data_IF_701298558259
#
_entry.id   IF_701298558259
#
_cell.length_a   1.000
_cell.length_b   1.000
_cell.length_c   1.000
_cell.angle_alpha   90.00
_cell.angle_beta   90.00
_cell.angle_gamma   90.00
#
_symmetry.space_group_name_H-M   'P 1'
#
loop_
_entity.id
_entity.type
_entity.pdbx_description
1 polymer ?
#
# COMPACT_ATOMS: atom_id res chain seq x y z
N UNK A 1 -0.42 -5.05 11.65
CA UNK A 1 0.82 -4.64 11.78
C UNK A 1 0.21 -3.27 12.80
N UNK A 2 -0.87 -2.87 12.65
CA UNK A 2 -0.49 -1.98 13.47
C UNK A 2 -0.53 -2.00 14.95
N UNK A 3 -1.35 -2.75 15.70
CA UNK A 3 -1.33 -2.80 17.26
C UNK A 3 0.50 -3.41 17.73
N UNK A 4 0.89 -3.80 16.81
CA UNK A 4 2.70 -3.94 16.73
C UNK A 4 3.04 -2.88 16.65
N UNK A 5 3.42 -1.70 15.69
CA UNK A 5 3.37 -0.25 15.78
C UNK A 5 3.00 0.60 16.88
N UNK A 6 1.86 0.24 17.34
CA UNK A 6 0.77 1.13 18.93
C UNK A 6 2.10 0.31 20.00
N UNK A 7 1.77 -1.09 19.98
CA UNK A 7 3.49 -1.30 21.20
C UNK A 7 4.42 -0.98 21.22
N UNK A 8 5.24 -0.80 20.18
CA UNK A 8 6.15 -0.31 20.10
C UNK A 8 6.86 1.04 19.60
N UNK A 9 5.74 1.80 18.94
CA UNK A 9 6.27 3.22 18.82
C UNK A 9 4.91 3.98 18.96
N UNK A 10 4.30 4.16 20.26
CA UNK A 10 3.18 4.87 21.15
C UNK A 10 3.49 5.73 21.41
N UNK A 11 2.98 7.34 20.53
CA UNK A 11 3.42 8.43 20.80
C UNK A 11 2.28 9.70 20.79
N UNK A 12 2.15 10.55 21.36
CA UNK A 12 0.80 11.17 21.76
C UNK A 12 0.45 12.13 20.45
N UNK A 13 1.10 12.43 19.36
CA UNK A 13 0.91 12.89 17.95
C UNK A 13 0.74 11.58 17.05
N UNK A 14 0.86 10.40 16.81
CA UNK A 14 0.51 9.25 16.35
C UNK A 14 -0.62 8.73 16.77
N UNK A 15 -1.62 8.43 15.32
CA UNK A 15 -2.71 7.47 15.31
C UNK A 15 -2.59 6.60 14.36
N UNK A 16 -2.91 5.12 14.93
CA UNK A 16 -3.03 4.04 13.97
C UNK A 16 -4.08 3.73 13.34
N UNK A 17 -4.68 3.61 12.13
CA UNK A 17 -5.89 3.48 11.64
C UNK A 17 -5.23 2.87 10.56
N UNK A 18 -6.48 1.57 10.14
CA UNK A 18 -6.19 1.29 8.98
C UNK A 18 -6.92 1.67 7.53
N UNK A 19 -6.91 1.42 6.63
CA UNK A 19 -7.04 2.05 5.04
C UNK A 19 -6.75 1.08 4.50
N UNK A 20 -8.13 0.69 3.37
CA UNK A 20 -7.50 0.47 2.39
C UNK A 20 -7.42 1.20 1.01
N UNK A 21 -7.07 1.09 -0.12
CA UNK A 21 -6.45 2.67 -0.37
C UNK A 21 -7.02 2.22 -1.73
N UNK A 22 -7.60 0.84 -1.96
CA UNK A 22 -8.24 0.58 -3.49
C UNK A 22 -9.82 0.56 -2.83
N UNK A 23 -10.38 0.83 -1.37
CA UNK A 23 -11.86 1.21 -1.04
C UNK A 23 -11.87 2.71 -0.99
N UNK A 24 -12.78 2.81 -2.40
CA UNK A 24 -13.25 4.32 -2.67
C UNK A 24 -13.82 5.14 -1.47
N UNK A 25 -14.75 4.48 -1.26
CA UNK A 25 -15.67 4.68 -0.09
C UNK A 25 -14.68 4.96 1.30
N UNK A 26 -13.90 4.41 1.57
CA UNK A 26 -13.17 4.07 3.15
C UNK A 26 -12.64 5.54 2.25
N UNK A 27 -11.87 5.34 1.47
CA UNK A 27 -11.03 6.90 1.51
C UNK A 27 -11.79 8.31 1.36
N UNK A 28 -13.16 8.23 1.28
CA UNK A 28 -13.69 9.26 1.20
C UNK A 28 -14.18 9.65 2.70
N UNK A 29 -14.58 8.40 3.31
CA UNK A 29 -14.79 8.12 4.57
C UNK A 29 -14.07 8.76 5.30
N UNK A 30 -12.56 8.30 5.31
CA UNK A 30 -11.00 8.99 5.72
C UNK A 30 -11.06 10.42 6.03
N UNK A 31 -10.98 11.04 4.29
CA UNK A 31 -10.81 12.32 4.43
C UNK A 31 -11.98 12.98 5.14
N UNK A 32 -13.18 12.89 5.13
CA UNK A 32 -14.24 13.27 6.21
C UNK A 32 -14.06 13.47 7.51
N UNK A 33 -13.39 12.56 7.96
CA UNK A 33 -13.69 12.28 9.62
C UNK A 33 -12.10 12.90 9.76
N UNK A 34 -11.43 12.98 9.14
CA UNK A 34 -9.55 13.15 9.91
C UNK A 34 -9.10 14.73 8.89
N UNK A 35 -10.08 15.25 7.90
CA UNK A 35 -9.48 15.91 6.77
C UNK A 35 -8.60 15.85 5.94
N UNK A 36 -8.09 16.26 5.10
CA UNK A 36 -7.14 16.19 4.20
C UNK A 36 -5.17 16.64 4.36
N UNK A 37 -4.23 16.18 4.12
CA UNK A 37 -3.63 16.02 4.58
C UNK A 37 -2.36 16.85 3.85
N UNK A 38 -1.40 17.29 4.36
CA UNK A 38 -0.17 18.53 3.23
C UNK A 38 0.64 18.23 3.16
N UNK A 39 1.11 16.21 3.55
CA UNK A 39 1.89 15.46 3.32
C UNK A 39 1.78 13.76 3.40
N UNK A 40 1.33 13.29 2.44
CA UNK A 40 1.17 12.01 2.66
C UNK A 40 2.77 10.95 2.06
N UNK A 41 3.04 9.88 2.88
CA UNK A 41 4.45 9.36 2.54
C UNK A 41 3.51 7.91 2.47
N UNK A 42 4.12 7.13 1.32
CA UNK A 42 4.15 5.68 1.60
C UNK A 42 5.34 5.20 0.66
N UNK A 43 6.00 4.35 1.97
CA UNK A 43 6.98 3.51 1.86
C UNK A 43 6.65 1.65 1.80
N UNK A 44 6.95 1.35 0.69
CA UNK A 44 7.18 0.05 -0.67
C UNK A 44 5.77 -0.84 0.02
N UNK A 45 4.47 0.17 -0.20
CA UNK A 45 3.28 -0.33 -0.32
C UNK A 45 2.80 -0.64 -1.76
N UNK A 46 3.23 0.70 -2.58
CA UNK A 46 2.24 0.33 -4.03
C UNK A 46 2.66 -0.95 -5.05
N UNK A 47 4.18 -1.20 -4.84
CA UNK A 47 4.21 -1.96 -5.97
C UNK A 47 3.17 -3.27 -5.72
N UNK A 48 2.60 -3.74 -4.28
CA UNK A 48 2.01 -4.64 -3.89
C UNK A 48 0.41 -4.68 -4.40
N UNK A 49 0.17 -3.18 -4.61
CA UNK A 49 -1.03 -3.21 -5.70
C UNK A 49 -1.25 -3.12 -6.95
N UNK A 50 -2.17 -4.33 -7.86
CA UNK A 50 -2.31 -4.19 -9.10
C UNK A 50 -2.60 -3.00 -9.68
N UNK A 51 -3.45 -2.24 -9.51
CA UNK A 51 -3.92 -0.87 -9.95
C UNK A 51 -3.45 0.11 -9.83
N UNK A 52 -2.08 0.49 -10.02
CA UNK A 52 -1.63 1.82 -9.29
C UNK A 52 -1.86 2.88 -9.45
N UNK A 53 -2.75 3.09 -11.05
CA UNK A 53 -3.27 4.70 -10.66
C UNK A 53 -4.51 4.74 -10.18
N UNK A 54 -5.77 3.66 -9.99
CA UNK A 54 -5.85 3.63 -8.80
C UNK A 54 -5.39 4.20 -7.21
N UNK A 55 -4.34 3.73 -6.97
CA UNK A 55 -3.87 3.63 -5.97
C UNK A 55 -3.70 5.40 -5.57
N UNK A 56 -2.81 5.83 -6.55
CA UNK A 56 -2.15 7.28 -6.41
C UNK A 56 -3.41 7.94 -7.00
N UNK A 57 -4.84 7.44 -7.60
CA UNK A 57 -5.73 8.98 -7.38
C UNK A 57 -6.49 9.23 -5.90
N UNK A 58 -6.12 7.90 -4.85
CA UNK A 58 -6.50 7.79 -4.18
C UNK A 58 -6.04 8.75 -2.80
N UNK A 59 -4.58 8.81 -2.96
CA UNK A 59 -3.30 9.02 -2.57
C UNK A 59 -3.81 10.63 -2.79
N UNK A 60 -3.96 11.08 -3.54
CA UNK A 60 -4.16 12.69 -4.37
C UNK A 60 -5.51 12.99 -3.39
N UNK A 61 -6.58 11.89 -3.59
CA UNK A 61 -7.88 12.45 -3.12
C UNK A 61 -7.46 12.52 -1.57
N UNK A 62 -6.54 12.02 -0.66
CA UNK A 62 -6.23 12.43 0.94
C UNK A 62 -5.32 13.59 1.19
N UNK A 63 -4.71 13.90 -0.28
CA UNK A 63 -3.84 15.57 0.17
C UNK A 63 -4.82 16.79 -0.08
N UNK A 64 -4.45 17.37 0.46
CA UNK A 64 -5.04 18.96 0.72
C UNK A 64 -4.80 19.99 -0.54
N UNK A 65 -5.13 20.88 -1.04
CA UNK A 65 -4.68 21.40 -1.76
C UNK A 65 -3.04 22.05 -1.78
N UNK A 66 -2.19 21.90 -2.88
CA UNK A 66 -1.01 22.11 -2.52
C UNK A 66 -0.05 21.52 -1.50
N UNK A 67 -0.50 20.47 -0.87
CA UNK A 67 -0.02 19.05 -0.51
C UNK A 67 1.07 18.57 -1.05
N UNK A 68 1.89 17.77 -0.40
CA UNK A 68 3.23 16.72 -1.46
C UNK A 68 2.82 15.77 -0.76
N UNK A 69 3.22 14.55 -1.94
CA UNK A 69 3.28 13.24 -1.72
C UNK A 69 4.81 12.78 -1.77
N UNK A 70 5.30 11.71 -0.71
CA UNK A 70 6.36 11.04 -1.18
C UNK A 70 6.49 9.82 -1.44
N UNK A 71 6.66 8.90 -1.82
CA UNK A 71 6.09 8.19 -2.27
C UNK A 71 7.88 6.75 -3.11
N UNK A 72 8.17 6.00 -2.11
CA UNK A 72 9.18 5.02 -2.49
C UNK A 72 8.49 3.60 -2.52
N UNK A 73 8.60 3.04 -3.64
CA UNK A 73 8.15 1.71 -3.95
C UNK A 73 9.34 1.11 -5.34
N UNK A 74 9.02 -0.08 -5.30
CA UNK A 74 9.92 -0.99 -6.11
C UNK A 74 8.97 -0.97 -7.99
N UNK A 75 9.54 -0.10 -8.88
CA UNK A 75 8.73 0.59 -10.01
C UNK A 75 9.04 -1.21 -10.82
N UNK A 76 9.91 -1.65 -10.76
CA UNK A 76 10.19 -3.15 -11.08
C UNK A 76 10.45 -4.43 -9.70
N UNK A 77 9.81 -5.85 -10.12
CA UNK A 77 9.94 -6.59 -9.33
C UNK A 77 10.42 -7.79 -9.65
N UNK A 78 11.84 -7.83 -9.84
CA UNK A 78 12.32 -9.14 -10.04
C UNK A 78 11.92 -10.41 -10.15
N UNK A 79 11.17 -10.64 -8.57
CA UNK A 79 10.71 -11.56 -7.88
C UNK A 79 9.96 -11.99 -8.40
N UNK A 80 8.85 -11.45 -9.38
CA UNK A 80 7.54 -11.82 -10.14
C UNK A 80 8.11 -12.39 -11.86
N UNK A 81 9.49 -12.38 -12.20
CA UNK A 81 10.19 -12.76 -12.94
C UNK A 81 10.78 -14.51 -12.50
N UNK A 82 11.39 -14.40 -11.42
CA UNK A 82 12.04 -15.58 -10.99
C UNK A 82 10.80 -16.52 -10.24
N UNK A 83 9.27 -16.02 -9.64
CA UNK A 83 8.47 -17.01 -9.29
C UNK A 83 7.61 -17.63 -10.93
N UNK A 84 7.69 -16.73 -11.64
CA UNK A 84 7.30 -17.46 -13.44
C UNK A 84 8.16 -18.45 -13.73
N UNK A 85 9.85 -17.84 -13.75
CA UNK A 85 10.48 -19.67 -13.74
C UNK A 85 10.55 -20.49 -12.60
N UNK A 86 10.32 -20.32 -11.18
CA UNK A 86 10.01 -21.24 -10.34
C UNK A 86 8.73 -22.65 -10.93
N UNK A 87 7.89 -21.67 -11.29
CA UNK A 87 6.19 -22.38 -12.12
C UNK A 87 6.69 -23.57 -12.74
N UNK A 88 7.26 -22.98 -13.43
CA UNK A 88 7.48 -23.58 -14.88
C UNK A 88 8.86 -24.85 -14.58
N UNK A 89 9.22 -24.97 -12.84
CA UNK A 89 10.34 -25.75 -13.12
C UNK A 89 10.00 -27.26 -12.54
N UNK A 90 10.42 -28.41 -13.38
CA UNK A 90 9.79 -29.21 -12.70
C UNK A 90 10.26 -29.85 -11.33
N UNK A 91 10.82 -29.26 -10.79
CA UNK A 91 10.74 -29.68 -9.10
C UNK A 91 9.73 -28.85 -8.52
N UNK A 92 9.26 -27.24 -8.85
CA UNK A 92 8.35 -26.62 -8.25
C UNK A 92 7.12 -26.86 -8.35
N UNK A 93 6.72 -27.13 -9.76
CA UNK A 93 5.61 -26.61 -10.80
C UNK A 93 4.39 -27.47 -10.05
N UNK A 94 4.83 -28.31 -9.05
CA UNK A 94 3.57 -28.78 -7.79
C UNK A 94 3.00 -27.89 -7.14
N UNK A 95 3.56 -26.53 -6.89
CA UNK A 95 3.07 -25.63 -6.33
C UNK A 95 2.23 -24.13 -7.11
N UNK A 96 2.40 -24.73 -8.37
CA UNK A 96 1.88 -23.52 -9.35
C UNK A 96 0.33 -23.18 -9.37
N UNK A 97 -0.42 -23.68 -8.62
CA UNK A 97 -1.39 -23.65 -8.16
C UNK A 97 -1.87 -23.31 -7.26
N UNK A 98 -1.07 -22.97 -6.38
CA UNK A 98 -1.23 -22.63 -4.89
C UNK A 98 -1.28 -20.94 -5.00
N UNK A 99 -2.03 -20.06 -4.83
CA UNK A 99 -2.35 -18.94 -5.13
C UNK A 99 -2.33 -18.25 -3.82
N UNK A 100 -1.29 -17.05 -4.03
CA UNK A 100 -1.10 -16.25 -2.27
C UNK A 100 -2.13 -15.68 -2.35
#
# INVERSE_FOLDING_TARGET
MLAFAREKHAHPKIEYRNLDLMADDEVAAFVREHGHFQRVYSFLTLHWITDQHHAVRNIEALMAPGGECFLVFSATIVQFDIYAALVESPRWQKYSNVSA
#
